data_IF_140460577254
#
_entry.id   IF_140460577254
#
_cell.length_a   1.000
_cell.length_b   1.000
_cell.length_c   1.000
_cell.angle_alpha   90.00
_cell.angle_beta   90.00
_cell.angle_gamma   90.00
#
_symmetry.space_group_name_H-M   'P 1'
#
loop_
_entity.id
_entity.type
_entity.pdbx_description
1 polymer ?
#
# COMPACT_ATOMS: atom_id res chain seq x y z
N UNK A 1 1.18 -31.31 -22.03
CA UNK A 1 1.90 -30.89 -20.47
C UNK A 1 2.40 -29.51 -20.82
N UNK A 2 2.07 -28.40 -20.61
CA UNK A 2 2.54 -26.85 -20.94
C UNK A 2 3.13 -26.70 -19.89
N UNK A 3 4.56 -26.75 -20.22
CA UNK A 3 5.56 -25.82 -19.40
C UNK A 3 5.10 -24.83 -19.11
N UNK A 4 4.72 -24.16 -18.11
CA UNK A 4 4.60 -22.74 -17.91
C UNK A 4 5.86 -22.29 -17.28
N UNK A 5 6.61 -21.79 -18.10
CA UNK A 5 7.95 -21.02 -17.88
C UNK A 5 7.33 -19.82 -17.43
N UNK A 6 7.76 -19.97 -16.38
CA UNK A 6 7.54 -18.52 -14.95
C UNK A 6 8.17 -17.86 -15.92
N UNK A 7 7.75 -16.35 -16.26
CA UNK A 7 8.44 -15.36 -16.50
C UNK A 7 8.86 -14.53 -15.42
N UNK A 8 9.26 -14.71 -14.62
CA UNK A 8 9.92 -14.20 -13.34
C UNK A 8 11.43 -13.15 -14.14
N UNK A 9 11.34 -12.39 -14.81
CA UNK A 9 11.92 -11.78 -15.40
C UNK A 9 12.37 -10.19 -14.97
N UNK A 10 10.92 -9.83 -14.71
CA UNK A 10 10.97 -8.59 -14.80
C UNK A 10 10.36 -7.71 -13.70
N UNK A 11 9.47 -8.14 -12.92
CA UNK A 11 9.08 -7.63 -11.46
C UNK A 11 8.97 -8.85 -10.82
N UNK A 12 9.29 -8.80 -9.40
CA UNK A 12 8.95 -9.84 -8.38
C UNK A 12 9.48 -9.11 -7.02
N UNK A 13 8.74 -10.23 -6.38
CA UNK A 13 8.60 -9.66 -5.11
C UNK A 13 9.50 -11.18 -4.45
N UNK A 14 10.63 -11.55 -3.54
CA UNK A 14 11.14 -12.15 -3.37
C UNK A 14 11.21 -12.34 -1.81
N UNK A 15 11.05 -13.17 -0.68
CA UNK A 15 11.30 -13.53 1.07
C UNK A 15 11.69 -14.67 0.83
N UNK A 16 12.93 -14.13 1.62
CA UNK A 16 13.56 -15.45 2.29
C UNK A 16 13.89 -15.82 3.48
N UNK A 17 13.50 -16.72 4.10
CA UNK A 17 13.83 -16.69 5.61
C UNK A 17 13.41 -15.77 6.65
N UNK A 18 12.42 -15.02 5.92
CA UNK A 18 11.70 -14.01 6.45
C UNK A 18 11.15 -14.88 7.93
N UNK A 19 12.06 -13.73 9.19
CA UNK A 19 11.51 -13.72 11.18
C UNK A 19 11.41 -12.60 11.72
N UNK A 20 9.80 -12.74 12.05
CA UNK A 20 9.85 -11.76 13.19
C UNK A 20 9.70 -12.00 14.39
N UNK A 21 10.21 -11.21 15.36
CA UNK A 21 10.28 -11.41 16.72
C UNK A 21 9.97 -9.87 17.48
N UNK A 22 8.92 -10.05 18.45
CA UNK A 22 8.74 -9.29 19.44
C UNK A 22 8.82 -9.79 20.61
N UNK A 23 9.85 -8.90 21.56
CA UNK A 23 10.41 -9.66 23.00
C UNK A 23 10.95 -10.98 22.84
N UNK A 24 10.13 -11.64 23.39
CA UNK A 24 10.63 -13.31 23.29
C UNK A 24 9.86 -14.34 22.08
N UNK A 25 8.35 -13.29 22.18
CA UNK A 25 7.43 -14.38 21.10
C UNK A 25 8.20 -14.04 19.54
N UNK A 26 8.13 -14.69 19.26
CA UNK A 26 8.27 -15.47 17.60
C UNK A 26 6.80 -15.69 16.40
N UNK A 27 6.66 -14.36 16.34
CA UNK A 27 5.52 -14.43 15.51
C UNK A 27 5.36 -14.90 14.49
N UNK A 28 6.98 -14.89 13.52
CA UNK A 28 7.03 -15.39 12.06
C UNK A 28 8.49 -16.26 12.12
N UNK A 29 8.17 -17.04 11.67
CA UNK A 29 9.43 -17.76 11.44
C UNK A 29 9.65 -18.82 10.32
N UNK A 30 11.19 -18.59 9.41
CA UNK A 30 11.07 -18.91 8.54
C UNK A 30 10.10 -18.91 6.97
N UNK A 31 9.62 -17.78 7.15
CA UNK A 31 8.87 -17.77 5.99
C UNK A 31 9.58 -16.99 4.44
N UNK A 32 8.87 -18.13 3.36
CA UNK A 32 9.70 -17.99 2.08
C UNK A 32 8.90 -18.11 1.42
N UNK A 33 8.35 -16.22 0.47
CA UNK A 33 7.30 -16.33 -0.54
C UNK A 33 8.38 -15.80 -1.85
N UNK A 34 7.59 -16.05 -2.89
CA UNK A 34 7.46 -15.37 -4.33
C UNK A 34 7.05 -14.97 -4.84
N UNK A 35 6.24 -13.81 -4.64
CA UNK A 35 5.35 -13.19 -5.45
C UNK A 35 5.70 -12.78 -7.57
N UNK A 36 5.12 -13.14 -7.96
CA UNK A 36 5.31 -12.51 -9.31
C UNK A 36 4.44 -11.63 -9.90
N UNK A 37 4.96 -10.90 -11.09
CA UNK A 37 4.40 -9.79 -11.75
C UNK A 37 2.51 -9.94 -11.96
N UNK A 38 1.96 -9.33 -12.18
CA UNK A 38 0.33 -9.83 -12.73
C UNK A 38 -0.57 -10.75 -12.28
N UNK A 39 0.25 -11.26 -10.86
CA UNK A 39 -0.44 -11.89 -9.98
C UNK A 39 -1.18 -11.83 -8.63
N UNK A 40 -2.33 -11.61 -8.83
CA UNK A 40 -2.69 -11.49 -7.00
C UNK A 40 -2.60 -12.39 -6.08
N UNK A 41 -1.95 -12.46 -4.92
CA UNK A 41 -1.79 -13.13 -3.96
C UNK A 41 -2.59 -12.88 -3.02
N UNK A 42 -3.06 -13.73 -2.28
CA UNK A 42 -3.82 -13.31 -0.97
C UNK A 42 -3.42 -14.30 -0.03
N UNK A 43 -3.27 -13.30 1.41
CA UNK A 43 -2.48 -14.36 2.58
C UNK A 43 -3.43 -14.49 3.57
N UNK A 44 -3.87 -16.01 3.72
CA UNK A 44 -4.92 -16.45 4.48
C UNK A 44 -4.51 -16.91 6.06
N UNK A 45 -5.60 -16.49 6.81
CA UNK A 45 -5.45 -17.33 8.05
C UNK A 45 -6.01 -16.68 9.17
N UNK A 46 -5.86 -17.47 10.73
CA UNK A 46 -6.49 -17.05 11.45
C UNK A 46 -6.52 -15.32 11.86
N UNK A 47 -6.69 -14.93 13.22
CA UNK A 47 -6.97 -13.41 13.36
C UNK A 47 -5.74 -14.13 14.78
N UNK A 48 -4.46 -12.52 14.40
CA UNK A 48 -3.42 -13.51 15.14
C UNK A 48 -2.17 -14.12 14.48
N UNK A 49 -2.84 -14.81 13.47
CA UNK A 49 -1.49 -15.53 12.22
C UNK A 49 -0.30 -14.48 11.93
N UNK A 50 -0.27 -13.56 12.08
CA UNK A 50 0.73 -12.68 11.99
C UNK A 50 1.04 -12.42 10.15
N UNK A 51 -0.69 -11.93 9.91
CA UNK A 51 -0.50 -11.69 8.16
C UNK A 51 0.08 -10.35 7.94
N UNK A 52 -0.81 -9.25 8.99
CA UNK A 52 -0.12 -7.64 9.14
C UNK A 52 0.98 -7.72 9.16
N UNK A 53 1.97 -8.39 10.25
CA UNK A 53 3.50 -8.12 10.69
C UNK A 53 3.96 -8.47 9.49
N UNK A 54 3.66 -9.91 8.81
CA UNK A 54 4.31 -10.05 7.72
C UNK A 54 4.16 -9.02 6.18
N UNK A 55 3.62 -8.30 6.19
CA UNK A 55 3.37 -6.49 5.47
C UNK A 55 4.21 -5.69 6.03
N UNK A 56 3.78 -5.19 7.04
CA UNK A 56 4.94 -4.79 8.07
C UNK A 56 6.34 -4.62 7.68
N UNK A 57 6.23 -6.23 8.00
CA UNK A 57 8.10 -6.46 7.79
C UNK A 57 8.23 -6.45 6.16
N UNK A 58 7.88 -6.72 5.62
CA UNK A 58 7.96 -6.18 3.98
C UNK A 58 7.98 -5.22 3.70
N UNK A 59 7.64 -4.04 4.29
CA UNK A 59 7.12 -2.86 3.79
C UNK A 59 8.42 -2.07 4.43
N UNK A 60 9.18 -2.96 5.25
CA UNK A 60 10.40 -2.53 6.19
C UNK A 60 9.83 -1.49 7.47
N UNK A 61 8.34 -1.43 8.15
CA UNK A 61 8.22 -0.86 9.19
C UNK A 61 8.91 -1.45 10.21
N UNK A 62 8.82 -2.54 10.51
CA UNK A 62 9.38 -3.32 11.68
C UNK A 62 10.44 -3.99 11.30
N UNK A 63 11.53 -4.16 11.97
CA UNK A 63 12.38 -5.10 12.44
C UNK A 63 11.97 -6.76 12.34
N UNK A 64 12.96 -7.48 11.19
CA UNK A 64 12.91 -8.60 11.05
C UNK A 64 14.44 -9.45 10.46
N UNK A 65 14.26 -10.76 10.50
CA UNK A 65 15.23 -11.26 9.86
C UNK A 65 15.16 -12.09 8.40
N UNK A 66 16.27 -12.10 8.07
CA UNK A 66 16.35 -12.84 6.71
C UNK A 66 16.02 -11.69 5.55
N UNK A 67 15.96 -12.12 4.37
CA UNK A 67 15.92 -11.36 3.20
C UNK A 67 14.85 -10.74 2.31
N UNK A 68 14.57 -9.73 2.41
CA UNK A 68 12.93 -9.01 0.97
C UNK A 68 14.29 -8.34 0.12
N UNK A 69 13.83 -9.18 -0.97
CA UNK A 69 13.91 -8.60 -2.55
C UNK A 69 13.10 -8.12 -3.23
N UNK A 70 13.10 -6.68 -3.77
CA UNK A 70 12.24 -6.30 -4.30
C UNK A 70 12.92 -5.81 -5.84
N UNK A 71 12.23 -6.79 -6.91
CA UNK A 71 13.49 -6.96 -8.11
C UNK A 71 12.18 -6.05 -9.39
N UNK A 72 12.38 -4.97 -9.96
CA UNK A 72 12.28 -4.42 -10.78
C UNK A 72 12.45 -3.89 -11.83
N UNK A 73 13.16 -4.86 -13.22
CA UNK A 73 13.53 -4.41 -13.79
C UNK A 73 13.07 -4.17 -15.28
N UNK A 74 13.35 -2.38 -15.63
CA UNK A 74 12.86 -1.83 -17.27
C UNK A 74 14.71 -1.80 -17.83
N UNK A 75 14.29 -2.80 -19.20
CA UNK A 75 15.79 -2.51 -19.87
C UNK A 75 16.28 -2.82 -19.67
N UNK A 76 16.46 -4.16 -18.98
CA UNK A 76 17.63 -4.46 -18.59
C UNK A 76 18.20 -4.13 -17.01
N UNK A 77 17.92 -3.39 -16.87
CA UNK A 77 18.24 -2.42 -15.39
C UNK A 77 17.63 -2.32 -14.44
N UNK A 78 17.92 -2.32 -13.04
CA UNK A 78 17.55 -2.70 -12.11
C UNK A 78 16.89 -1.29 -11.28
N UNK A 79 15.94 -1.20 -11.10
CA UNK A 79 15.08 0.13 -10.84
C UNK A 79 14.38 -0.05 -8.92
N UNK A 80 14.12 0.88 -8.77
CA UNK A 80 13.47 1.02 -7.53
C UNK A 80 12.04 0.91 -7.64
N UNK A 81 11.38 -0.27 -6.89
CA UNK A 81 9.86 -0.68 -7.01
C UNK A 81 9.46 0.22 -6.61
N UNK A 82 8.29 0.96 -6.59
CA UNK A 82 6.93 1.25 -6.04
C UNK A 82 6.02 0.67 -5.54
N UNK A 83 5.79 0.94 -4.34
CA UNK A 83 4.99 -0.22 -3.76
C UNK A 83 3.66 0.83 -3.36
N UNK A 84 2.67 0.86 -3.41
CA UNK A 84 1.34 1.23 -2.71
C UNK A 84 1.18 0.47 -1.81
N UNK A 85 0.75 0.97 -0.76
CA UNK A 85 0.09 0.20 0.64
C UNK A 85 -1.39 1.12 0.96
N UNK A 86 -1.82 0.06 0.78
CA UNK A 86 -3.49 0.71 1.66
C UNK A 86 -4.06 -0.11 2.69
N UNK A 87 -3.55 0.38 4.01
CA UNK A 87 -4.02 -0.13 5.76
C UNK A 87 -5.19 -0.08 5.64
N UNK A 88 -5.79 -1.30 6.56
CA UNK A 88 -6.86 -1.54 6.79
C UNK A 88 -7.67 -0.81 7.54
N UNK A 89 -7.05 0.07 8.42
CA UNK A 89 -7.70 1.29 8.89
C UNK A 89 -6.45 2.80 8.88
N UNK A 90 -7.29 3.59 8.54
CA UNK A 90 -6.41 5.07 8.57
C UNK A 90 -6.86 5.84 9.70
N UNK A 91 -5.98 5.84 10.96
CA UNK A 91 -6.13 6.91 12.06
C UNK A 91 -6.36 7.96 11.57
N UNK A 92 -7.37 8.43 11.76
CA UNK A 92 -7.49 10.02 11.53
C UNK A 92 -8.02 10.47 12.78
N UNK A 93 -8.04 11.62 13.29
CA UNK A 93 -8.15 12.23 14.99
C UNK A 93 -9.74 12.67 14.30
N UNK A 94 -10.85 12.43 14.81
CA UNK A 94 -12.10 12.60 14.84
C UNK A 94 -12.69 14.36 15.00
N UNK A 95 -11.44 15.23 15.34
CA UNK A 95 -11.41 16.48 15.38
C UNK A 95 -10.61 17.02 14.30
N UNK A 96 -9.85 16.17 13.02
CA UNK A 96 -9.49 16.70 11.96
C UNK A 96 -9.84 17.36 11.11
N UNK A 97 -9.92 19.24 10.75
CA UNK A 97 -10.74 19.66 9.46
C UNK A 97 -10.14 19.56 8.31
N UNK A 98 -9.98 18.08 7.95
CA UNK A 98 -9.02 17.73 6.70
C UNK A 98 -10.69 17.41 5.72
N UNK A 99 -10.39 18.00 5.06
CA UNK A 99 -11.46 17.52 3.78
C UNK A 99 -10.48 16.55 2.38
N UNK A 100 -11.58 15.67 2.06
CA UNK A 100 -10.99 14.37 0.71
C UNK A 100 -10.07 15.04 0.03
N UNK A 101 -11.04 16.27 -0.65
CA UNK A 101 -10.15 17.22 -1.33
C UNK A 101 -8.54 17.76 -0.81
N UNK A 102 -8.59 18.19 0.66
CA UNK A 102 -7.26 18.64 0.73
C UNK A 102 -6.37 17.79 0.86
N UNK A 103 -6.83 16.18 1.68
CA UNK A 103 -5.86 15.36 1.82
C UNK A 103 -5.24 14.80 0.16
N UNK A 104 -6.26 14.49 -1.06
CA UNK A 104 -5.50 14.08 -1.48
C UNK A 104 -4.48 15.23 -2.54
N UNK A 105 -5.13 16.37 -2.83
CA UNK A 105 -4.20 17.50 -3.31
C UNK A 105 -2.65 17.68 -2.65
N UNK A 106 -2.56 17.16 -1.55
CA UNK A 106 -1.33 17.01 -0.47
C UNK A 106 -0.29 16.09 -1.22
N UNK A 107 -0.69 15.27 -1.90
CA UNK A 107 -0.29 14.42 -2.36
C UNK A 107 0.27 15.02 -4.28
N UNK A 108 -0.79 15.18 -4.69
CA UNK A 108 -0.63 15.90 -6.05
C UNK A 108 0.00 17.73 -6.08
N UNK A 109 0.04 18.47 -5.26
CA UNK A 109 0.92 19.16 -5.20
C UNK A 109 1.81 20.32 -4.32
N UNK A 110 2.75 20.16 -5.10
CA UNK A 110 3.22 20.83 -4.27
C UNK A 110 3.27 22.31 -3.62
N UNK A 111 2.25 22.96 -4.07
CA UNK A 111 1.62 24.08 -3.15
C UNK A 111 1.10 23.75 -2.15
N UNK A 112 0.93 24.35 -0.95
CA UNK A 112 -0.03 24.25 0.04
C UNK A 112 -0.94 23.90 -0.08
N UNK A 113 -1.55 23.34 0.41
CA UNK A 113 -3.20 23.44 0.43
C UNK A 113 -4.03 24.12 0.88
N UNK A 114 -4.01 25.08 1.59
CA UNK A 114 -4.27 26.63 2.53
C UNK A 114 -4.32 27.22 1.01
N UNK A 115 -3.65 27.77 0.50
CA UNK A 115 -3.93 28.43 -0.64
C UNK A 115 -5.66 28.06 -1.84
N UNK A 116 -5.99 29.05 -2.36
CA UNK A 116 -7.15 28.57 -3.04
C UNK A 116 -7.23 27.52 -4.03
N UNK A 117 -8.31 27.08 -3.92
CA UNK A 117 -8.42 25.76 -4.88
C UNK A 117 -8.28 25.82 -6.23
N UNK A 118 -6.95 25.21 -6.86
CA UNK A 118 -6.91 25.23 -8.01
C UNK A 118 -8.20 24.33 -9.22
N UNK A 119 -8.98 25.23 -9.77
CA UNK A 119 -9.99 24.46 -10.23
C UNK A 119 -9.59 23.08 -11.32
N UNK A 120 -8.33 23.33 -11.81
CA UNK A 120 -7.57 22.21 -12.58
C UNK A 120 -7.38 21.13 -11.81
N UNK A 121 -6.86 21.11 -10.50
CA UNK A 121 -6.13 19.89 -9.31
C UNK A 121 -7.79 19.67 -8.70
N UNK A 122 -8.81 20.56 -8.78
CA UNK A 122 -10.36 19.65 -8.25
C UNK A 122 -10.66 18.71 -8.75
N UNK A 123 -11.09 19.43 -10.71
CA UNK A 123 -11.54 18.05 -11.75
C UNK A 123 -10.43 17.14 -11.58
N UNK A 124 -9.74 17.04 -11.47
CA UNK A 124 -8.31 16.34 -11.52
C UNK A 124 -9.07 14.75 -10.58
N UNK A 125 -8.62 15.66 -9.13
CA UNK A 125 -9.50 14.36 -7.94
C UNK A 125 -10.78 14.10 -8.03
N UNK A 126 -11.56 15.05 -8.91
CA UNK A 126 -12.95 14.45 -8.71
C UNK A 126 -13.15 12.95 -9.75
N UNK A 127 -11.96 13.63 -10.92
CA UNK A 127 -12.14 12.25 -11.75
C UNK A 127 -11.41 11.05 -11.42
N UNK A 128 -10.61 11.17 -10.84
CA UNK A 128 -10.04 9.96 -9.64
C UNK A 128 -11.04 9.25 -8.91
N UNK A 129 -11.77 10.15 -8.24
CA UNK A 129 -13.09 9.44 -7.45
C UNK A 129 -13.98 9.02 -7.89
N UNK A 130 -14.07 9.29 -9.09
CA UNK A 130 -15.37 8.77 -9.88
C UNK A 130 -14.94 7.49 -10.70
N UNK A 131 -13.96 7.13 -10.38
CA UNK A 131 -13.16 5.49 -10.76
C UNK A 131 -13.88 4.55 -9.80
N UNK A 132 -13.88 5.15 -8.42
CA UNK A 132 -14.68 4.33 -7.25
C UNK A 132 -16.36 4.77 -6.64
N UNK A 133 -16.88 5.81 -7.42
CA UNK A 133 -18.26 5.77 -7.75
C UNK A 133 -18.34 7.19 -6.04
N UNK A 134 -17.08 7.50 -5.85
CA UNK A 134 -17.50 8.35 -4.75
C UNK A 134 -16.96 10.57 -5.25
N UNK A 135 -16.90 10.64 -6.26
CA UNK A 135 -17.02 11.81 -6.51
C UNK A 135 -17.73 13.26 -5.38
N UNK A 136 -18.79 12.33 -4.59
CA UNK A 136 -19.69 13.07 -3.96
C UNK A 136 -18.85 13.72 -2.24
N UNK A 137 -17.95 13.36 -2.43
CA UNK A 137 -17.32 12.92 -0.83
C UNK A 137 -15.85 13.71 -1.12
N UNK A 138 -15.82 14.31 -1.82
CA UNK A 138 -14.66 15.33 -2.55
C UNK A 138 -14.82 16.55 -1.25
N UNK A 139 -15.50 17.07 -1.09
CA UNK A 139 -15.67 18.07 0.03
C UNK A 139 -16.16 18.08 1.41
N UNK A 140 -16.19 16.13 1.60
CA UNK A 140 -16.41 16.08 2.99
C UNK A 140 -15.18 15.68 3.66
N UNK A 141 -15.46 15.81 4.95
CA UNK A 141 -14.15 15.81 6.09
C UNK A 141 -14.03 14.50 6.30
N UNK A 142 -12.94 13.96 6.11
CA UNK A 142 -12.33 12.57 6.15
C UNK A 142 -12.72 11.69 7.35
N UNK A 143 -12.82 12.51 8.47
CA UNK A 143 -13.24 12.52 9.76
C UNK A 143 -14.43 11.55 9.78
N UNK A 144 -15.52 12.25 9.38
CA UNK A 144 -16.96 11.79 8.58
C UNK A 144 -17.22 10.81 8.15
N UNK A 145 -16.32 10.34 7.08
CA UNK A 145 -16.30 8.69 6.28
C UNK A 145 -16.76 7.90 6.58
N UNK A 146 -16.52 7.47 7.64
CA UNK A 146 -17.06 6.24 8.53
C UNK A 146 -18.39 5.88 8.95
N UNK A 147 -19.48 6.93 8.34
CA UNK A 147 -20.66 6.89 8.23
C UNK A 147 -21.31 6.55 7.00
N UNK A 148 -20.22 6.37 5.87
CA UNK A 148 -21.03 6.18 4.54
C UNK A 148 -20.20 4.87 4.10
N UNK A 149 -19.93 3.91 4.89
CA UNK A 149 -19.50 2.81 4.85
C UNK A 149 -20.26 2.07 5.95
#
# INVERSE_FOLDING_TARGET
MRKIISPCGFHCIKVNHLGVRFSEQEILKDVNLHMHCGSLNAIIGKNGAGKSTLIRAMLGDIPHTGDIEFRDTKDGRMQNLKIGYVPQSVNIEKNTPVSVYDLLASYESRYPVFLPKSRKLYEKIKEHLRIFEAEELIDKQVCNLDQFF
#
